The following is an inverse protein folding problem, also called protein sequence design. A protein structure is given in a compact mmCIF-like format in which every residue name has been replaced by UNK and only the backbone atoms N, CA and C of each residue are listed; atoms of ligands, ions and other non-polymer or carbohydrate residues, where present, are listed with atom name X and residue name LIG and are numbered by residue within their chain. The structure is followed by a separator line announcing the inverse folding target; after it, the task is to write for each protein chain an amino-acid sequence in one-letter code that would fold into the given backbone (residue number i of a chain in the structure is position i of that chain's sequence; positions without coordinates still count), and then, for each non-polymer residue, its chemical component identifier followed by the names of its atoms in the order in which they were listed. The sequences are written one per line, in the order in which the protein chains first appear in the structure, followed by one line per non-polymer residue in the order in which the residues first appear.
data_IF_934080932387
#
_entry.id   IF_934080932387
#
_cell.length_a   1.000
_cell.length_b   1.000
_cell.length_c   1.000
_cell.angle_alpha   90.00
_cell.angle_beta   90.00
_cell.angle_gamma   90.00
#
_symmetry.space_group_name_H-M   'P 1'
#
loop_
_entity.id
_entity.type
_entity.pdbx_description
1 polymer ?
#
# COMPACT_ATOMS: atom_id res chain seq x y z
N UNK A 1 -17.85 5.17 5.92
CA UNK A 1 -17.51 4.17 6.74
C UNK A 1 -18.01 2.83 6.67
N UNK A 2 -18.31 1.44 6.35
CA UNK A 2 -18.93 1.24 6.65
C UNK A 2 -18.90 0.13 7.91
N UNK A 3 -19.21 0.02 9.16
CA UNK A 3 -18.84 -0.27 10.04
C UNK A 3 -19.63 -1.82 10.05
N UNK A 4 -18.54 -3.11 10.40
CA UNK A 4 -19.11 -4.04 9.98
C UNK A 4 -19.48 -4.30 11.34
N UNK A 5 -20.63 -4.98 11.23
CA UNK A 5 -21.21 -5.55 12.87
C UNK A 5 -20.10 -7.12 13.01
N UNK A 6 -19.59 -7.19 14.13
CA UNK A 6 -18.69 -8.61 15.00
C UNK A 6 -19.76 -8.73 15.69
N UNK A 7 -20.45 -9.52 15.20
CA UNK A 7 -21.54 -10.04 16.15
C UNK A 7 -20.81 -11.66 16.45
N UNK A 8 -20.58 -11.44 17.79
CA UNK A 8 -19.82 -12.20 18.17
C UNK A 8 -21.14 -13.32 19.05
N UNK A 9 -22.07 -14.34 18.27
CA UNK A 9 -23.47 -14.74 19.13
C UNK A 9 -23.07 -15.47 20.68
N UNK A 10 -22.75 -14.97 21.35
CA UNK A 10 -22.95 -15.83 23.10
C UNK A 10 -24.06 -15.75 23.06
N UNK A 11 -25.22 -17.38 22.96
CA UNK A 11 -25.85 -17.37 23.69
C UNK A 11 -26.04 -17.48 25.45
N UNK A 12 -27.01 -16.18 26.05
CA UNK A 12 -26.75 -16.29 27.22
C UNK A 12 -27.91 -17.30 28.44
N UNK A 13 -27.23 -18.06 29.05
CA UNK A 13 -27.68 -19.12 29.89
C UNK A 13 -28.49 -18.51 30.95
N UNK A 14 -29.77 -18.64 31.40
CA UNK A 14 -30.41 -18.24 32.76
C UNK A 14 -30.45 -19.45 33.50
N UNK A 15 -30.24 -19.75 34.92
CA UNK A 15 -30.73 -20.90 35.43
C UNK A 15 -31.55 -20.37 36.43
N UNK A 16 -32.58 -21.21 36.71
CA UNK A 16 -33.69 -21.22 37.64
C UNK A 16 -33.72 -22.73 38.10
N UNK A 17 -34.40 -23.21 39.87
CA UNK A 17 -34.35 -24.18 40.29
C UNK A 17 -35.72 -24.70 39.75
N UNK A 18 -35.82 -26.07 39.42
CA UNK A 18 -36.20 -26.67 38.65
C UNK A 18 -37.56 -27.40 38.99
N UNK A 19 -38.11 -26.59 40.28
CA UNK A 19 -39.66 -26.41 40.65
C UNK A 19 -40.41 -25.63 39.99
N UNK A 20 -39.82 -24.62 39.00
CA UNK A 20 -40.76 -23.45 38.84
C UNK A 20 -40.70 -23.66 37.57
N UNK A 21 -40.06 -24.28 36.44
CA UNK A 21 -40.03 -25.01 35.21
C UNK A 21 -41.54 -26.19 35.31
N UNK A 22 -41.87 -26.83 36.29
CA UNK A 22 -42.98 -27.85 36.37
C UNK A 22 -44.44 -27.51 35.87
N UNK A 23 -45.28 -28.41 35.70
CA UNK A 23 -45.83 -28.36 35.16
C UNK A 23 -47.14 -27.70 36.25
N UNK A 24 -46.57 -28.02 37.44
CA UNK A 24 -47.31 -27.96 39.21
C UNK A 24 -46.88 -26.13 40.01
N UNK A 25 -46.28 -25.60 39.17
CA UNK A 25 -45.73 -24.36 39.64
C UNK A 25 -46.98 -23.39 40.00
N UNK A 26 -46.82 -22.77 41.39
CA UNK A 26 -47.38 -21.92 41.44
C UNK A 26 -47.76 -20.06 40.89
N UNK A 27 -48.44 -19.62 41.14
CA UNK A 27 -48.90 -18.65 40.48
C UNK A 27 -47.50 -17.53 40.39
N UNK A 28 -47.19 -17.39 41.90
CA UNK A 28 -45.59 -16.41 41.18
C UNK A 28 -44.12 -17.28 40.99
N UNK A 29 -44.39 -18.54 41.20
CA UNK A 29 -43.32 -18.98 40.50
C UNK A 29 -43.01 -19.13 39.24
N UNK A 30 -44.00 -18.74 38.27
CA UNK A 30 -44.19 -18.23 36.73
C UNK A 30 -44.06 -16.58 36.74
N UNK A 31 -44.25 -15.76 37.45
CA UNK A 31 -43.74 -14.66 36.86
C UNK A 31 -42.32 -14.70 37.33
N UNK A 32 -41.58 -15.09 38.12
CA UNK A 32 -40.25 -15.46 38.41
C UNK A 32 -39.73 -15.68 36.80
N UNK A 33 -40.37 -16.85 36.48
CA UNK A 33 -40.07 -17.36 35.02
C UNK A 33 -40.33 -15.99 34.01
N UNK A 34 -41.25 -15.86 33.94
CA UNK A 34 -41.95 -15.05 32.76
C UNK A 34 -40.81 -13.25 32.87
N UNK A 35 -40.47 -13.30 34.34
CA UNK A 35 -39.33 -12.02 34.20
C UNK A 35 -38.00 -12.66 33.73
N UNK A 36 -37.79 -13.65 33.87
CA UNK A 36 -35.95 -14.10 33.40
C UNK A 36 -36.32 -14.44 32.14
N UNK A 37 -37.77 -14.35 31.98
CA UNK A 37 -37.53 -14.55 29.99
C UNK A 37 -37.46 -13.13 29.27
N UNK A 38 -38.77 -12.41 30.49
CA UNK A 38 -38.34 -10.46 29.74
C UNK A 38 -36.51 -10.38 29.76
N UNK A 39 -36.15 -10.49 30.60
CA UNK A 39 -34.37 -10.58 30.81
C UNK A 39 -33.58 -11.11 29.69
N UNK A 40 -33.46 -12.29 29.71
CA UNK A 40 -33.16 -13.07 28.28
C UNK A 40 -33.23 -12.53 26.98
N UNK A 41 -34.66 -11.62 27.07
CA UNK A 41 -35.38 -10.82 25.52
C UNK A 41 -34.56 -9.39 25.68
N UNK A 42 -33.72 -8.99 26.34
CA UNK A 42 -33.30 -7.62 26.74
C UNK A 42 -31.81 -7.74 26.86
N UNK A 43 -31.30 -9.00 26.98
CA UNK A 43 -29.79 -8.97 27.02
C UNK A 43 -29.64 -8.56 25.60
N UNK A 44 -28.27 -7.37 25.56
CA UNK A 44 -28.18 -7.00 23.58
C UNK A 44 -27.40 -8.16 22.60
N UNK A 45 -28.18 -9.06 22.44
CA UNK A 45 -28.18 -9.90 21.24
C UNK A 45 -29.57 -10.16 20.96
N UNK A 46 -29.67 -10.35 19.26
CA UNK A 46 -30.94 -10.73 18.74
C UNK A 46 -31.99 -11.38 19.77
N UNK A 47 -33.39 -11.15 19.43
CA UNK A 47 -34.46 -11.58 20.02
C UNK A 47 -34.82 -13.13 20.57
N UNK A 48 -33.42 -14.17 20.59
CA UNK A 48 -33.37 -15.49 20.52
C UNK A 48 -32.10 -15.89 20.87
N UNK A 49 -31.24 -15.46 21.56
CA UNK A 49 -30.19 -16.23 22.27
C UNK A 49 -30.14 -16.23 23.57
N UNK A 50 -31.03 -17.13 23.92
CA UNK A 50 -30.75 -17.34 25.93
C UNK A 50 -32.19 -18.67 25.72
N UNK A 51 -31.31 -19.14 27.28
CA UNK A 51 -31.40 -20.89 27.47
C UNK A 51 -32.03 -20.19 28.25
N UNK A 52 -33.01 -20.98 29.23
CA UNK A 52 -33.36 -20.95 30.26
C UNK A 52 -33.12 -22.09 30.66
N UNK A 53 -32.36 -22.55 32.08
CA UNK A 53 -32.23 -24.24 32.52
C UNK A 53 -32.35 -24.24 34.27
N UNK A 54 -33.10 -25.43 34.02
CA UNK A 54 -33.16 -25.92 35.21
C UNK A 54 -31.84 -26.32 36.02
N UNK A 55 -31.42 -25.66 37.35
CA UNK A 55 -30.16 -26.28 37.93
C UNK A 55 -30.55 -27.35 38.83
N UNK A 56 -30.42 -28.24 39.21
CA UNK A 56 -30.07 -29.47 40.01
C UNK A 56 -28.72 -29.79 39.86
N UNK A 57 -28.23 -30.25 41.52
CA UNK A 57 -27.60 -30.37 41.62
C UNK A 57 -27.49 -32.10 42.36
N UNK A 58 -26.23 -33.06 41.49
CA UNK A 58 -26.35 -34.44 41.88
C UNK A 58 -25.90 -34.19 43.76
N UNK A 59 -25.78 -35.26 44.61
CA UNK A 59 -25.52 -35.56 45.90
C UNK A 59 -23.93 -35.59 45.80
N UNK A 60 -23.39 -35.30 44.83
CA UNK A 60 -22.42 -35.27 44.48
C UNK A 60 -21.83 -33.73 44.60
N UNK A 61 -22.68 -32.76 43.92
CA UNK A 61 -22.26 -31.41 43.88
C UNK A 61 -22.15 -31.56 42.38
N UNK A 62 -22.33 -32.17 41.64
CA UNK A 62 -22.28 -32.07 39.94
C UNK A 62 -23.37 -31.08 39.26
N UNK A 63 -23.73 -30.42 38.46
CA UNK A 63 -24.51 -30.02 37.78
C UNK A 63 -25.20 -30.77 36.81
N UNK A 64 -26.44 -31.58 36.97
CA UNK A 64 -26.60 -32.18 36.39
C UNK A 64 -27.46 -32.23 35.15
N UNK A 65 -27.48 -31.32 34.47
CA UNK A 65 -27.79 -29.98 33.78
C UNK A 65 -26.72 -29.12 32.90
N UNK A 66 -25.88 -29.16 32.02
CA UNK A 66 -25.15 -28.60 31.63
C UNK A 66 -25.43 -28.59 30.05
N UNK A 67 -25.70 -27.14 29.35
CA UNK A 67 -25.12 -27.10 28.31
C UNK A 67 -24.22 -25.56 27.99
N UNK A 68 -22.97 -26.58 27.57
CA UNK A 68 -21.93 -25.60 26.96
C UNK A 68 -22.18 -25.50 25.86
N UNK A 69 -22.05 -24.23 24.97
CA UNK A 69 -21.77 -24.60 23.85
C UNK A 69 -20.27 -24.68 23.34
N UNK A 70 -20.07 -25.43 22.70
CA UNK A 70 -18.53 -25.68 21.58
C UNK A 70 -18.24 -24.17 21.28
N UNK A 71 -17.49 -23.59 21.51
CA UNK A 71 -17.10 -22.59 21.04
C UNK A 71 -16.35 -22.98 19.96
N UNK A 72 -16.41 -22.27 18.86
CA UNK A 72 -15.65 -22.53 17.69
C UNK A 72 -14.39 -21.64 17.81
N UNK A 73 -13.50 -22.28 18.06
CA UNK A 73 -12.18 -21.74 18.79
C UNK A 73 -11.51 -20.94 17.37
N UNK A 74 -12.35 -20.94 16.53
CA UNK A 74 -11.98 -19.88 15.29
C UNK A 74 -12.38 -18.76 15.74
N UNK A 75 -10.87 -17.95 15.70
CA UNK A 75 -10.62 -16.40 16.51
C UNK A 75 -11.04 -16.25 14.99
N UNK A 76 -12.44 -15.18 15.42
CA UNK A 76 -13.02 -14.47 13.94
C UNK A 76 -12.81 -12.84 14.00
N UNK A 77 -11.18 -12.70 14.68
CA UNK A 77 -10.54 -11.83 14.25
C UNK A 77 -9.52 -11.94 13.05
N UNK A 78 -9.91 -12.73 11.77
CA UNK A 78 -9.06 -12.94 10.77
C UNK A 78 -8.12 -11.69 10.58
N UNK A 79 -6.68 -11.60 10.70
CA UNK A 79 -5.91 -10.36 10.50
C UNK A 79 -5.52 -10.39 8.96
N UNK A 80 -6.60 -9.18 8.73
CA UNK A 80 -6.07 -8.77 7.37
C UNK A 80 -5.00 -8.03 6.80
N UNK A 81 -4.42 -7.92 7.83
CA UNK A 81 -3.11 -6.69 7.21
C UNK A 81 -2.09 -7.34 5.91
N UNK A 82 -1.81 -8.70 6.78
CA UNK A 82 -1.32 -9.88 5.39
C UNK A 82 -1.68 -9.98 3.92
N UNK A 83 -3.04 -10.33 3.60
CA UNK A 83 -3.43 -9.91 2.23
C UNK A 83 -3.33 -8.40 1.53
N UNK A 84 -3.90 -7.53 2.59
CA UNK A 84 -3.53 -5.82 1.91
C UNK A 84 -2.65 -5.71 1.43
N UNK A 85 -1.19 -5.71 2.52
CA UNK A 85 -0.09 -5.49 2.22
C UNK A 85 0.36 -6.23 1.64
N UNK A 86 0.07 -7.57 0.91
CA UNK A 86 0.49 -8.36 -0.47
C UNK A 86 0.31 -8.02 -1.44
N UNK A 87 -1.36 -7.32 -1.87
CA UNK A 87 -1.66 -6.42 -2.63
C UNK A 87 -1.36 -5.06 -3.08
N UNK A 88 -1.11 -4.45 -1.58
CA UNK A 88 -0.38 -3.37 -2.24
C UNK A 88 0.78 -3.49 -2.72
N UNK A 89 1.62 -4.33 -2.38
CA UNK A 89 3.14 -4.41 -2.97
C UNK A 89 2.83 -5.16 -4.86
N UNK A 90 2.01 -5.70 -4.74
CA UNK A 90 1.69 -6.15 -6.16
C UNK A 90 1.30 -5.48 -6.77
N UNK A 91 0.28 -4.04 -6.36
CA UNK A 91 0.06 -2.99 -7.08
C UNK A 91 1.02 -2.26 -7.69
N UNK A 92 2.10 -2.20 -6.65
CA UNK A 92 3.20 -1.32 -6.46
C UNK A 92 3.78 -1.54 -8.03
N UNK A 93 4.31 -3.71 -7.50
CA UNK A 93 5.37 -3.68 -8.56
C UNK A 93 4.69 -3.37 -10.15
N UNK A 94 3.45 -3.55 -10.35
CA UNK A 94 2.65 -3.29 -11.46
C UNK A 94 3.19 -1.89 -12.13
N UNK A 95 3.06 -0.78 -11.14
CA UNK A 95 3.50 0.55 -11.78
C UNK A 95 4.71 0.85 -11.42
N UNK A 96 5.83 -0.15 -11.14
CA UNK A 96 7.23 0.28 -11.22
C UNK A 96 7.11 1.62 -9.65
N UNK A 97 6.22 1.78 -8.68
CA UNK A 97 6.66 2.32 -7.89
C UNK A 97 6.53 2.15 -6.49
N UNK A 98 7.51 0.73 -6.82
CA UNK A 98 7.91 -0.11 -4.92
C UNK A 98 8.57 0.77 -4.01
N UNK A 99 9.34 1.79 -5.01
CA UNK A 99 10.51 2.42 -3.87
C UNK A 99 9.69 3.38 -3.00
N UNK A 100 8.66 4.11 -3.20
CA UNK A 100 7.48 4.85 -2.03
C UNK A 100 7.20 3.80 -1.08
N UNK A 101 7.55 2.64 -1.45
CA UNK A 101 6.79 1.51 -0.44
C UNK A 101 8.26 0.62 0.82
N UNK A 102 9.40 1.40 0.11
CA UNK A 102 10.77 1.30 0.49
C UNK A 102 10.83 1.59 2.06
N UNK A 103 10.43 2.40 2.94
CA UNK A 103 9.92 3.29 4.06
C UNK A 103 8.90 2.52 5.29
N UNK A 104 8.42 1.43 4.78
CA UNK A 104 7.26 0.44 5.58
C UNK A 104 7.66 -0.18 5.89
N UNK A 105 8.42 -1.39 5.52
CA UNK A 105 9.54 -2.44 6.16
C UNK A 105 10.46 -2.26 6.96
N UNK A 106 10.77 -2.10 8.08
CA UNK A 106 11.68 -1.92 9.07
C UNK A 106 13.28 -2.31 8.64
N UNK A 107 13.43 -2.82 7.47
CA UNK A 107 14.59 -3.24 6.73
C UNK A 107 15.67 -2.31 5.51
N UNK A 108 16.09 -2.02 6.13
CA UNK A 108 17.23 -0.87 5.09
C UNK A 108 17.95 -1.32 3.77
N UNK A 109 18.45 -1.32 3.40
CA UNK A 109 18.85 -1.53 1.96
C UNK A 109 19.12 -0.39 0.58
N UNK A 110 19.77 0.97 0.95
CA UNK A 110 19.45 2.36 0.12
C UNK A 110 19.66 1.95 -0.88
N UNK A 111 20.48 0.96 -1.26
CA UNK A 111 21.12 0.17 -2.86
C UNK A 111 20.11 0.14 -3.62
N UNK A 112 19.34 -1.36 -2.96
CA UNK A 112 18.00 -1.22 -3.58
C UNK A 112 16.94 -0.71 -4.20
N UNK A 113 16.90 0.68 -3.45
CA UNK A 113 15.88 1.58 -3.68
C UNK A 113 16.40 2.50 -5.31
N UNK A 114 17.84 2.80 -5.39
CA UNK A 114 18.68 3.58 -6.34
C UNK A 114 18.67 2.45 -7.35
N UNK A 115 18.74 1.01 -7.36
CA UNK A 115 18.73 -0.20 -8.61
C UNK A 115 17.03 0.38 -9.22
N UNK A 116 15.94 0.22 -8.57
CA UNK A 116 15.11 0.58 -9.16
C UNK A 116 14.65 2.11 -9.49
N UNK A 117 14.97 3.00 -8.95
CA UNK A 117 14.61 4.13 -9.70
C UNK A 117 15.53 4.49 -10.86
N UNK A 118 16.77 3.50 -11.16
CA UNK A 118 17.38 3.39 -12.33
C UNK A 118 16.78 3.00 -13.27
N UNK A 119 15.61 1.53 -13.17
CA UNK A 119 15.40 0.99 -13.66
C UNK A 119 13.97 1.82 -13.95
N UNK A 120 13.16 2.64 -12.92
CA UNK A 120 12.26 3.41 -13.52
C UNK A 120 12.40 4.28 -14.71
N UNK A 121 13.36 5.02 -14.59
CA UNK A 121 14.39 6.19 -15.17
C UNK A 121 14.46 5.74 -16.52
N UNK A 122 15.14 4.21 -16.51
CA UNK A 122 15.04 3.75 -18.13
C UNK A 122 13.57 3.08 -18.76
N UNK A 123 12.85 2.93 -18.34
CA UNK A 123 11.60 3.06 -18.61
C UNK A 123 10.30 3.54 -19.22
N UNK A 124 10.95 5.05 -18.45
CA UNK A 124 10.59 6.30 -18.98
C UNK A 124 11.34 7.04 -19.81
N UNK A 125 12.65 6.57 -20.18
CA UNK A 125 13.28 7.10 -21.46
C UNK A 125 12.79 6.73 -22.70
N UNK A 126 12.49 5.16 -22.47
CA UNK A 126 12.23 3.90 -23.23
C UNK A 126 10.58 4.90 -23.73
N UNK A 127 9.51 5.19 -23.00
CA UNK A 127 8.50 5.65 -23.28
C UNK A 127 8.76 7.26 -24.28
N UNK A 128 9.54 7.76 -23.45
CA UNK A 128 9.48 9.54 -24.25
C UNK A 128 10.77 8.89 -25.74
N UNK A 129 11.32 8.01 -26.28
CA UNK A 129 11.57 7.70 -26.99
C UNK A 129 10.81 7.42 -28.30
N UNK A 130 9.57 6.53 -27.54
CA UNK A 130 8.78 6.19 -28.58
C UNK A 130 7.70 7.62 -28.66
N UNK A 131 7.61 8.16 -27.87
CA UNK A 131 6.57 9.54 -27.92
C UNK A 131 7.73 9.95 -28.84
N UNK A 132 8.87 10.71 -29.02
CA UNK A 132 9.89 11.38 -29.85
C UNK A 132 9.83 10.79 -31.31
N UNK A 133 9.60 9.21 -31.39
CA UNK A 133 9.86 8.39 -32.30
C UNK A 133 8.65 8.81 -33.06
N UNK A 134 7.26 9.13 -32.82
CA UNK A 134 6.23 9.69 -33.28
C UNK A 134 6.36 10.64 -33.63
N UNK A 135 6.66 11.74 -33.07
CA UNK A 135 6.50 13.40 -33.34
C UNK A 135 7.91 13.69 -34.32
N UNK A 136 8.76 12.92 -34.55
CA UNK A 136 9.96 13.28 -35.35
C UNK A 136 9.65 12.53 -36.58
N UNK A 137 8.90 11.73 -36.91
CA UNK A 137 8.31 10.70 -37.94
C UNK A 137 7.44 10.88 -38.57
N UNK A 138 6.04 11.53 -38.36
CA UNK A 138 5.34 11.80 -38.37
C UNK A 138 4.24 12.91 -38.10
N UNK A 139 4.45 13.65 -37.08
CA UNK A 139 3.86 14.89 -36.52
C UNK A 139 4.73 16.13 -37.24
N UNK A 140 6.05 16.24 -37.00
CA UNK A 140 7.13 17.42 -37.64
C UNK A 140 6.72 17.61 -39.16
N UNK A 141 7.08 16.80 -39.94
CA UNK A 141 6.97 16.64 -41.05
C UNK A 141 5.81 16.49 -41.49
N UNK A 142 4.62 16.22 -41.03
CA UNK A 142 3.37 16.58 -41.65
C UNK A 142 2.80 18.69 -41.18
N UNK A 143 3.17 18.80 -40.21
CA UNK A 143 2.98 20.26 -40.29
C UNK A 143 3.65 20.86 -40.88
N UNK A 144 5.13 20.67 -41.50
CA UNK A 144 6.06 21.35 -42.07
C UNK A 144 5.67 21.53 -43.57
N UNK A 145 4.66 20.54 -44.23
CA UNK A 145 3.75 19.99 -45.62
C UNK A 145 2.33 20.89 -45.98
N UNK A 146 2.15 20.89 -44.45
CA UNK A 146 1.04 21.84 -44.48
C UNK A 146 1.22 23.58 -44.40
N UNK A 147 2.12 23.72 -43.67
CA UNK A 147 2.60 24.91 -43.57
C UNK A 147 3.76 25.80 -44.61
N UNK A 148 4.38 25.09 -45.78
CA UNK A 148 4.41 25.38 -46.90
C UNK A 148 5.97 25.58 -47.17
N UNK A 149 7.05 24.73 -46.50
CA UNK A 149 8.26 24.52 -46.67
C UNK A 149 9.08 25.57 -46.28
N UNK A 150 9.59 25.51 -45.06
CA UNK A 150 10.67 26.54 -44.74
C UNK A 150 11.97 26.66 -44.11
N UNK A 151 12.05 25.37 -43.93
CA UNK A 151 13.10 25.05 -43.44
C UNK A 151 14.01 23.96 -44.99
N UNK A 152 15.33 23.91 -44.98
CA UNK A 152 15.98 23.00 -45.86
C UNK A 152 16.01 21.80 -45.23
N UNK A 153 16.77 21.90 -43.55
CA UNK A 153 16.38 20.67 -42.69
C UNK A 153 15.22 20.69 -41.43
N UNK A 154 14.75 19.32 -41.51
CA UNK A 154 13.26 19.39 -40.68
C UNK A 154 14.42 19.22 -38.66
N UNK A 155 13.31 19.91 -37.90
CA UNK A 155 13.62 20.23 -37.00
C UNK A 155 13.07 18.96 -36.00
N UNK A 156 14.17 18.62 -35.28
CA UNK A 156 13.86 17.00 -34.31
C UNK A 156 13.51 17.67 -32.92
N UNK A 157 12.58 16.78 -32.16
CA UNK A 157 12.29 16.90 -31.05
C UNK A 157 13.38 15.92 -30.21
N UNK A 158 13.85 16.50 -28.95
CA UNK A 158 14.94 15.58 -28.39
C UNK A 158 14.39 16.19 -26.88
N UNK A 159 14.16 15.06 -26.19
CA UNK A 159 14.37 15.56 -24.48
C UNK A 159 15.55 15.42 -23.69
N UNK A 160 15.79 16.23 -22.79
CA UNK A 160 16.99 16.07 -21.60
C UNK A 160 17.16 14.88 -20.96
N UNK A 161 17.37 14.17 -20.33
CA UNK A 161 17.45 12.89 -19.54
C UNK A 161 17.68 13.67 -18.39
N UNK A 162 16.98 13.12 -16.93
CA UNK A 162 17.20 13.58 -15.84
C UNK A 162 18.25 12.54 -15.16
N UNK A 163 19.68 13.41 -15.34
CA UNK A 163 20.88 12.67 -14.75
C UNK A 163 21.23 13.25 -13.63
N UNK A 164 20.93 12.63 -12.28
CA UNK A 164 20.91 13.62 -11.14
C UNK A 164 22.89 12.99 -11.42
N UNK A 165 23.79 14.30 -12.05
CA UNK A 165 25.47 14.15 -11.98
C UNK A 165 25.73 13.77 -10.77
N UNK A 166 26.33 12.66 -10.11
CA UNK A 166 27.24 12.30 -9.08
C UNK A 166 28.62 13.67 -8.96
N UNK A 167 28.60 14.96 -8.70
CA UNK A 167 29.73 15.47 -8.69
C UNK A 167 31.04 14.89 -8.17
N UNK A 168 31.28 14.38 -7.22
CA UNK A 168 32.13 13.91 -6.42
C UNK A 168 32.55 12.20 -7.44
N UNK A 169 31.94 11.58 -8.25
CA UNK A 169 32.03 10.67 -9.22
C UNK A 169 32.45 11.27 -10.45
N UNK A 170 32.05 12.50 -10.92
CA UNK A 170 32.85 13.14 -11.72
C UNK A 170 34.21 13.73 -11.79
N UNK A 171 34.06 14.39 -10.49
CA UNK A 171 35.46 14.92 -10.13
C UNK A 171 36.72 13.97 -9.69
N UNK A 172 36.24 12.65 -8.97
CA UNK A 172 37.13 11.43 -8.67
C UNK A 172 37.25 11.21 -10.43
N UNK A 173 36.53 11.02 -11.46
CA UNK A 173 36.76 10.61 -12.35
C UNK A 173 37.78 11.59 -13.44
N UNK A 174 37.59 12.93 -13.69
CA UNK A 174 38.25 13.95 -13.80
C UNK A 174 40.04 13.80 -13.12
N UNK A 175 39.87 13.30 -11.91
CA UNK A 175 41.25 13.70 -11.18
C UNK A 175 41.64 12.34 -11.39
N UNK A 176 41.47 11.59 -12.17
CA UNK A 176 42.27 10.36 -12.40
C UNK A 176 42.57 10.40 -13.70
N UNK A 177 41.87 10.87 -14.52
CA UNK A 177 42.23 10.63 -15.88
C UNK A 177 43.21 12.39 -16.72
N UNK A 178 42.97 12.80 -16.09
CA UNK A 178 43.89 14.52 -16.39
C UNK A 178 45.25 14.17 -16.28
N UNK A 179 45.70 13.80 -15.30
CA UNK A 179 47.21 13.43 -14.59
C UNK A 179 47.47 11.97 -15.89
N UNK A 180 46.84 11.14 -16.51
CA UNK A 180 47.10 10.22 -17.33
C UNK A 180 47.30 10.49 -18.65
N UNK A 181 47.07 11.33 -19.05
CA UNK A 181 47.20 12.38 -20.46
C UNK A 181 45.86 11.71 -21.26
N UNK A 182 45.48 11.14 -20.76
CA UNK A 182 44.01 10.62 -21.59
C UNK A 182 42.85 11.91 -21.57
N UNK A 183 42.76 12.43 -21.07
CA UNK A 183 42.17 14.03 -21.10
C UNK A 183 42.88 14.98 -21.47
N UNK A 184 42.83 15.95 -22.32
CA UNK A 184 43.64 17.12 -21.86
C UNK A 184 42.47 18.49 -21.75
N UNK A 185 42.40 19.35 -20.88
CA UNK A 185 41.58 20.26 -20.16
C UNK A 185 41.80 20.95 -21.40
N UNK A 186 40.38 21.35 -22.43
CA UNK A 186 40.59 21.72 -23.29
C UNK A 186 39.15 22.42 -23.53
N UNK A 187 38.96 23.71 -24.04
CA UNK A 187 37.41 24.65 -23.62
C UNK A 187 36.24 23.83 -23.97
N UNK A 188 36.38 22.96 -24.87
CA UNK A 188 34.90 22.33 -25.16
C UNK A 188 34.49 21.28 -23.84
N UNK A 189 35.06 20.69 -23.27
CA UNK A 189 35.62 19.84 -22.26
C UNK A 189 35.28 20.65 -20.89
N UNK A 190 35.78 21.81 -20.64
CA UNK A 190 35.31 22.73 -19.68
C UNK A 190 33.82 23.20 -19.31
N UNK A 191 33.53 23.42 -20.51
CA UNK A 191 32.69 23.46 -20.89
C UNK A 191 31.17 22.65 -20.50
N UNK A 192 31.23 21.26 -21.33
CA UNK A 192 30.63 20.17 -21.11
C UNK A 192 30.26 19.82 -19.50
N UNK A 193 31.78 20.13 -18.73
CA UNK A 193 31.98 19.83 -17.40
C UNK A 193 31.03 20.92 -16.23
N UNK A 194 30.66 22.05 -17.02
CA UNK A 194 30.04 23.17 -16.31
C UNK A 194 28.61 22.94 -16.51
N UNK A 195 28.52 22.45 -17.68
CA UNK A 195 27.12 22.18 -17.90
C UNK A 195 26.60 20.84 -17.17
N UNK A 196 27.24 19.59 -17.09
CA UNK A 196 27.29 18.67 -16.14
C UNK A 196 27.15 19.13 -14.83
N UNK A 197 27.68 19.99 -14.14
CA UNK A 197 27.86 20.61 -13.09
C UNK A 197 26.43 21.96 -12.57
N UNK A 198 26.08 21.89 -13.55
CA UNK A 198 24.64 23.23 -13.24
C UNK A 198 25.79 24.90 -13.22
N UNK A 199 27.16 24.93 -13.25
CA UNK A 199 27.63 25.91 -12.94
C UNK A 199 28.05 26.88 -14.55
N UNK A 200 27.79 28.57 -13.83
CA UNK A 200 27.53 29.42 -15.26
C UNK A 200 28.69 29.44 -16.17
N UNK A 201 28.41 29.34 -17.44
CA UNK A 201 29.64 29.28 -18.57
C UNK A 201 30.39 30.41 -18.20
N UNK A 202 31.61 29.89 -18.75
CA UNK A 202 33.09 30.40 -18.32
C UNK A 202 33.25 31.97 -19.11
N UNK A 203 32.63 32.01 -20.19
CA UNK A 203 32.47 33.15 -21.09
C UNK A 203 31.01 33.32 -20.79
N UNK A 204 31.05 35.14 -20.17
CA UNK A 204 29.95 36.14 -20.17
C UNK A 204 29.95 36.16 -21.70
N UNK A 205 28.91 36.31 -22.27
CA UNK A 205 28.64 36.78 -23.71
C UNK A 205 28.71 38.55 -23.20
N UNK A 206 29.64 39.11 -23.22
CA UNK A 206 29.70 40.49 -22.59
C UNK A 206 29.74 41.00 -24.59
N UNK A 207 28.47 41.64 -24.82
CA UNK A 207 28.15 42.11 -26.18
C UNK A 207 29.10 42.17 -27.14
N UNK A 208 29.20 41.81 -28.24
CA UNK A 208 29.16 42.35 -29.78
C UNK A 208 28.66 41.65 -30.38
#
# INVERSE_FOLDING_TARGET
MCKIPTEVATLTSLKCLPDYLSIYASPDQQAVVNHLQTLGANIRQNESSYLIMPQQYDQNGNKLFNAELMSCDGNTNVDLSGPINRYAYAISQTMMTEFQQIGKTSVGTSNYAENKIELLKDSICAYLDMIKGVFNSHAIPRLFDINGDLAEELPTLDYEEVKDVDVTELATALSQLVPIGVISPDENIEETVRESLNLPASKEINGK
#
